data_IF_154342205987
#
_entry.id   IF_154342205987
#
_cell.length_a   1.000
_cell.length_b   1.000
_cell.length_c   1.000
_cell.angle_alpha   90.00
_cell.angle_beta   90.00
_cell.angle_gamma   90.00
#
_symmetry.space_group_name_H-M   'P 1'
#
loop_
_entity.id
_entity.type
_entity.pdbx_description
1 polymer ?
#
# COMPACT_ATOMS: atom_id res chain seq x y z
N UNK A 1 -1.56 -11.65 -0.94
CA UNK A 1 -1.60 -10.86 0.23
C UNK A 1 -2.57 -9.53 -0.68
N UNK A 2 -3.06 -8.97 0.74
CA UNK A 2 -4.38 -7.73 -0.33
C UNK A 2 -4.15 -6.70 -0.76
N UNK A 3 -4.73 -5.92 -2.26
CA UNK A 3 -4.49 -4.91 -1.89
C UNK A 3 -5.55 -4.54 -1.97
N UNK A 4 -5.62 -2.82 -2.06
CA UNK A 4 -5.99 -1.65 -2.24
C UNK A 4 -6.72 -1.98 -3.79
N UNK A 5 -8.22 -1.34 -3.36
CA UNK A 5 -8.89 -0.91 -4.79
C UNK A 5 -8.46 0.50 -5.01
N UNK A 6 -8.05 0.76 -6.42
CA UNK A 6 -7.95 1.92 -7.01
C UNK A 6 -8.58 3.01 -6.51
N UNK A 7 -10.06 2.65 -6.59
CA UNK A 7 -11.14 3.87 -6.12
C UNK A 7 -10.65 4.19 -4.87
N UNK A 8 -9.54 3.66 -4.15
CA UNK A 8 -10.09 4.29 -2.36
C UNK A 8 -8.48 5.15 -2.41
N UNK A 9 -7.84 5.31 -3.48
CA UNK A 9 -7.12 6.29 -3.40
C UNK A 9 -7.32 7.68 -2.68
N UNK A 10 -8.31 7.90 -3.31
CA UNK A 10 -9.21 9.45 -2.69
C UNK A 10 -8.90 9.10 -1.14
N UNK A 11 -9.78 8.25 -1.05
CA UNK A 11 -10.42 8.11 0.41
C UNK A 11 -8.87 8.21 1.35
N UNK A 12 -7.84 7.09 0.62
CA UNK A 12 -6.34 7.20 1.80
C UNK A 12 -5.60 8.38 1.64
N UNK A 13 -6.28 9.80 0.74
CA UNK A 13 -5.31 11.01 0.80
C UNK A 13 -6.28 11.32 2.10
N UNK A 14 -7.60 11.47 1.88
CA UNK A 14 -8.37 12.30 3.16
C UNK A 14 -7.95 11.73 4.52
N UNK A 15 -7.82 10.05 4.72
CA UNK A 15 -7.19 10.05 6.30
C UNK A 15 -6.31 10.32 6.36
N UNK A 16 -5.15 10.23 5.54
CA UNK A 16 -4.37 11.04 5.67
C UNK A 16 -4.14 12.08 6.32
N UNK A 17 -5.14 12.84 5.65
CA UNK A 17 -5.19 14.08 6.03
C UNK A 17 -5.93 14.70 7.47
N UNK A 18 -6.61 13.90 8.12
CA UNK A 18 -7.05 13.14 9.35
C UNK A 18 -6.25 13.06 10.60
N UNK A 19 -5.46 11.67 10.21
CA UNK A 19 -4.14 11.71 10.54
C UNK A 19 -3.38 12.91 11.04
N UNK A 20 -2.80 13.93 10.08
CA UNK A 20 -1.71 14.46 10.38
C UNK A 20 -2.32 15.52 11.48
N UNK A 21 -3.38 15.78 11.05
CA UNK A 21 -4.75 16.69 12.23
C UNK A 21 -4.44 16.49 13.66
N UNK A 22 -5.08 14.82 13.88
CA UNK A 22 -5.13 14.75 14.90
C UNK A 22 -3.27 14.40 15.77
N UNK A 23 -2.65 14.35 14.90
CA UNK A 23 -0.77 14.03 15.13
C UNK A 23 -0.50 15.62 15.66
N UNK A 24 -1.02 16.60 14.87
CA UNK A 24 -0.75 17.76 15.83
C UNK A 24 -1.72 18.56 16.96
N UNK A 25 -2.84 17.59 16.98
CA UNK A 25 -3.48 18.19 18.24
C UNK A 25 -3.23 16.73 19.62
N UNK A 26 -2.16 15.81 19.30
CA UNK A 26 -1.63 14.96 20.31
C UNK A 26 -0.63 15.10 20.78
N UNK A 27 0.30 16.56 19.60
CA UNK A 27 1.50 17.32 20.01
C UNK A 27 1.65 18.32 21.05
N UNK A 28 0.28 19.00 20.71
CA UNK A 28 0.11 20.10 21.77
C UNK A 28 -0.62 19.65 22.87
N UNK A 29 -1.35 18.53 23.06
CA UNK A 29 -2.15 17.87 23.97
C UNK A 29 -0.94 17.16 25.15
N UNK A 30 0.67 16.86 24.25
CA UNK A 30 1.04 16.47 25.14
C UNK A 30 1.17 14.55 25.05
N UNK A 31 0.35 13.93 24.82
CA UNK A 31 -0.29 12.74 23.81
C UNK A 31 0.89 11.54 23.46
N UNK A 32 2.14 11.69 23.69
CA UNK A 32 2.57 10.89 23.36
C UNK A 32 2.55 9.20 22.81
N UNK A 33 1.98 8.39 23.39
CA UNK A 33 1.71 7.34 23.08
C UNK A 33 0.44 7.41 21.48
N UNK A 34 -0.18 8.28 21.56
CA UNK A 34 -1.10 8.22 20.48
C UNK A 34 -0.35 9.08 19.39
N UNK A 35 0.62 9.76 19.43
CA UNK A 35 1.30 10.46 18.15
C UNK A 35 2.49 8.94 17.36
N UNK A 36 3.02 7.87 18.70
CA UNK A 36 3.79 7.11 17.84
C UNK A 36 2.84 6.17 17.27
N UNK A 37 1.22 6.32 17.53
CA UNK A 37 0.40 5.15 17.31
C UNK A 37 0.00 5.70 15.54
N UNK A 38 -0.13 7.17 15.56
CA UNK A 38 -0.37 7.90 14.16
C UNK A 38 0.74 7.61 13.30
N UNK A 39 1.94 8.13 14.02
CA UNK A 39 3.18 8.31 12.94
C UNK A 39 3.35 6.31 12.42
N UNK A 40 3.52 5.52 12.78
CA UNK A 40 2.91 3.62 12.52
C UNK A 40 1.95 3.54 11.77
N UNK A 41 0.53 4.27 11.88
CA UNK A 41 -0.55 4.24 11.13
C UNK A 41 -0.01 4.91 9.61
N UNK A 42 0.29 6.27 9.63
CA UNK A 42 0.70 7.10 8.73
C UNK A 42 2.02 6.56 7.89
N UNK A 43 2.94 5.76 7.95
CA UNK A 43 3.75 4.73 7.75
C UNK A 43 3.12 4.05 6.66
N UNK A 44 2.19 3.23 7.44
CA UNK A 44 1.46 1.90 6.49
C UNK A 44 0.37 2.11 5.61
N UNK A 45 -0.14 3.62 5.90
CA UNK A 45 -0.86 4.47 4.46
C UNK A 45 0.04 4.73 3.75
N UNK A 46 0.87 5.29 3.73
CA UNK A 46 1.96 6.20 2.59
C UNK A 46 2.02 4.76 1.67
N UNK A 47 2.78 3.54 2.50
CA UNK A 47 3.17 2.08 1.81
C UNK A 47 2.38 1.94 1.11
N UNK A 48 1.04 1.47 1.37
CA UNK A 48 -0.27 1.12 0.67
C UNK A 48 -0.48 2.03 -0.76
N UNK A 49 -0.46 3.72 -0.17
CA UNK A 49 -0.94 4.40 -1.45
C UNK A 49 0.82 4.60 -2.44
N UNK A 50 1.60 4.13 -1.94
CA UNK A 50 2.63 4.46 -2.90
C UNK A 50 2.52 2.77 -3.61
N UNK A 51 2.26 1.55 -3.18
CA UNK A 51 2.40 0.36 -3.91
C UNK A 51 1.57 0.54 -5.00
N UNK A 52 0.23 1.01 -4.33
CA UNK A 52 -0.85 0.94 -5.53
C UNK A 52 -0.54 2.07 -6.88
N UNK A 53 0.19 3.34 -6.45
CA UNK A 53 0.45 4.33 -7.25
C UNK A 53 1.70 3.28 -8.33
N UNK A 54 2.41 2.83 -7.51
CA UNK A 54 3.48 2.05 -8.50
C UNK A 54 2.77 1.36 -9.36
N UNK A 55 2.02 0.20 -9.12
CA UNK A 55 0.66 -0.73 -9.69
C UNK A 55 0.10 0.04 -10.60
N UNK A 56 -0.43 0.94 -10.66
CA UNK A 56 -1.43 1.84 -11.35
C UNK A 56 -0.30 2.34 -12.79
N UNK A 57 1.08 2.54 -12.75
CA UNK A 57 1.62 2.91 -13.72
C UNK A 57 2.44 1.61 -14.18
N UNK A 58 2.65 0.11 -13.86
CA UNK A 58 3.02 -0.57 -14.42
C UNK A 58 1.90 -1.38 -15.31
N UNK A 59 2.33 -1.05 -16.76
CA UNK A 59 1.28 -1.77 -17.92
C UNK A 59 1.42 -3.26 -18.00
N UNK A 60 0.65 -3.78 -18.15
CA UNK A 60 0.29 -5.55 -18.27
C UNK A 60 1.56 -6.08 -19.17
N UNK A 61 2.02 -6.76 -18.87
CA UNK A 61 3.46 -6.98 -19.34
C UNK A 61 3.65 -8.59 -19.92
N UNK A 62 3.13 -8.92 -21.50
CA UNK A 62 2.45 -10.34 -21.78
C UNK A 62 3.88 -11.33 -21.44
N UNK A 63 3.59 -12.46 -20.50
CA UNK A 63 4.99 -13.05 -20.57
C UNK A 63 4.60 -14.72 -21.77
N UNK A 64 3.86 -14.83 -22.44
CA UNK A 64 3.50 -15.89 -23.09
C UNK A 64 2.82 -17.36 -22.08
N UNK A 65 2.76 -17.93 -23.29
CA UNK A 65 2.22 -19.39 -22.71
C UNK A 65 3.37 -20.24 -22.10
N UNK A 66 3.86 -20.70 -20.84
CA UNK A 66 4.74 -21.55 -20.64
C UNK A 66 4.83 -22.97 -21.32
N UNK A 67 5.27 -23.44 -21.93
CA UNK A 67 5.63 -24.80 -22.40
C UNK A 67 5.69 -25.68 -21.36
N UNK A 68 5.21 -26.88 -21.47
CA UNK A 68 5.46 -28.09 -20.30
C UNK A 68 6.72 -28.25 -21.07
N UNK A 69 7.60 -28.67 -19.97
CA UNK A 69 9.09 -29.44 -20.69
C UNK A 69 8.69 -31.30 -20.77
N UNK A 70 8.59 -31.42 -21.46
CA UNK A 70 8.91 -32.54 -22.35
C UNK A 70 9.64 -33.30 -21.64
N UNK A 71 8.92 -34.45 -21.05
CA UNK A 71 9.17 -35.39 -20.14
C UNK A 71 9.94 -36.41 -21.05
N UNK A 72 11.18 -36.72 -20.78
CA UNK A 72 11.85 -37.99 -20.87
C UNK A 72 11.55 -39.00 -20.81
N UNK A 73 10.88 -39.26 -22.65
CA UNK A 73 10.39 -40.78 -22.54
C UNK A 73 11.39 -41.42 -22.57
N UNK A 74 11.69 -42.12 -21.43
CA UNK A 74 12.88 -43.54 -21.26
C UNK A 74 12.68 -44.67 -22.64
N UNK A 75 13.65 -44.98 -22.69
CA UNK A 75 12.82 -46.40 -23.90
C UNK A 75 12.61 -47.68 -22.82
#
# INVERSE_FOLDING_TARGET
MLHVNPKMLPRLAELETDLLDRRARAEAEGWAGEIEGIDLTLSFLRAKRDERQRRDQRPPVDLGIPKPRRGRENP
#
